data_IF_821886060494
#
_entry.id   IF_821886060494
#
_cell.length_a   1.000
_cell.length_b   1.000
_cell.length_c   1.000
_cell.angle_alpha   90.00
_cell.angle_beta   90.00
_cell.angle_gamma   90.00
#
_symmetry.space_group_name_H-M   'P 1'
#
loop_
_entity.id
_entity.type
_entity.pdbx_description
1 polymer ?
#
# COMPACT_ATOMS: atom_id res chain seq x y z
N UNK A 1 11.20 13.92 8.78
CA UNK A 1 9.95 13.49 9.24
C UNK A 1 8.59 14.19 8.89
N UNK A 2 7.98 12.96 9.00
CA UNK A 2 6.08 13.11 8.62
C UNK A 2 5.70 11.95 8.34
N UNK A 3 4.71 12.30 7.91
CA UNK A 3 3.38 11.50 7.37
C UNK A 3 3.73 10.68 6.04
N UNK A 4 3.31 9.42 6.00
CA UNK A 4 3.70 8.51 5.40
C UNK A 4 2.89 7.80 4.71
N UNK A 5 1.81 7.78 3.72
CA UNK A 5 1.24 6.96 2.79
C UNK A 5 1.72 5.19 2.11
N UNK A 6 0.96 4.84 2.71
CA UNK A 6 1.18 3.27 1.65
C UNK A 6 -0.02 2.74 0.98
N UNK A 7 0.11 1.94 0.12
CA UNK A 7 -0.63 1.62 -0.89
C UNK A 7 -0.23 0.06 -1.21
N UNK A 8 -1.53 -0.86 -1.14
CA UNK A 8 -1.49 -2.32 -1.26
C UNK A 8 -2.71 -2.16 -2.75
N UNK A 9 -1.53 -2.18 -3.78
CA UNK A 9 -2.40 -2.08 -5.37
C UNK A 9 -2.73 -3.19 -5.92
N UNK A 10 -4.26 -3.42 -5.92
CA UNK A 10 -4.87 -3.69 -6.56
C UNK A 10 -6.06 -3.33 -7.41
N UNK A 11 -6.20 -3.71 -9.15
CA UNK A 11 -6.80 -3.57 -10.05
C UNK A 11 -8.39 -2.90 -9.94
N UNK A 12 -8.74 -3.75 -9.00
CA UNK A 12 -10.15 -3.11 -8.42
C UNK A 12 -10.68 -2.27 -7.19
N UNK A 13 -9.42 -2.38 -6.41
CA UNK A 13 -9.21 -2.09 -4.92
C UNK A 13 -7.88 -1.91 -4.93
N UNK A 14 -7.49 -0.28 -3.97
CA UNK A 14 -6.44 0.24 -3.41
C UNK A 14 -6.35 0.16 -1.56
N UNK A 15 -5.76 -0.98 -0.88
CA UNK A 15 -5.95 -0.97 0.27
C UNK A 15 -5.05 0.56 0.83
N UNK A 16 -5.17 1.45 2.18
CA UNK A 16 -4.29 2.16 1.83
C UNK A 16 -4.05 2.61 3.81
N UNK A 17 -3.14 2.71 3.82
CA UNK A 17 -2.80 3.16 5.30
C UNK A 17 -1.58 4.00 5.96
N UNK A 18 -1.99 4.79 6.75
CA UNK A 18 -1.34 6.14 7.06
C UNK A 18 -0.17 5.69 8.37
N UNK A 19 1.27 6.35 8.64
CA UNK A 19 2.37 6.34 9.37
C UNK A 19 3.28 7.41 9.23
N UNK A 20 3.37 7.21 11.00
CA UNK A 20 4.67 8.31 10.71
C UNK A 20 5.81 7.86 10.83
N UNK A 21 7.06 8.20 10.13
CA UNK A 21 8.40 7.66 10.39
C UNK A 21 9.18 7.94 11.71
N UNK A 22 9.02 8.41 12.55
CA UNK A 22 8.88 8.78 13.44
C UNK A 22 8.52 7.55 15.07
N UNK A 23 7.45 6.94 14.74
CA UNK A 23 6.81 5.98 15.57
C UNK A 23 7.88 4.60 15.06
N UNK A 24 7.27 5.04 13.59
CA UNK A 24 7.61 3.27 12.70
C UNK A 24 6.40 2.56 13.10
N UNK A 25 5.38 2.80 13.34
CA UNK A 25 3.91 2.58 13.56
C UNK A 25 3.00 3.16 12.44
N UNK A 26 2.03 1.72 11.44
CA UNK A 26 1.17 1.50 10.58
C UNK A 26 -0.09 1.69 11.34
N UNK A 27 -1.25 2.48 10.70
CA UNK A 27 -2.47 2.33 11.12
C UNK A 27 -2.80 2.00 9.69
N UNK A 28 -3.90 0.85 9.54
CA UNK A 28 -5.44 1.47 8.56
C UNK A 28 -5.99 2.28 7.73
N UNK A 29 -6.05 3.14 6.84
CA UNK A 29 -6.92 4.52 7.01
C UNK A 29 -7.94 4.43 5.89
N UNK A 30 -7.51 3.64 4.53
CA UNK A 30 -9.27 3.14 4.24
C UNK A 30 -8.76 2.27 2.80
N UNK A 31 -9.93 2.45 1.94
CA UNK A 31 -10.30 1.51 1.16
C UNK A 31 -10.56 2.15 -0.32
N UNK A 32 -9.87 1.99 -1.82
CA UNK A 32 -9.86 2.98 -2.30
C UNK A 32 -10.80 2.26 -3.20
N UNK A 33 -11.89 1.85 -3.75
CA UNK A 33 -13.11 1.42 -4.65
C UNK A 33 -12.76 2.60 -6.30
N UNK A 34 -12.24 2.03 -7.03
CA UNK A 34 -12.48 2.86 -8.50
C UNK A 34 -12.29 1.85 -9.80
N UNK A 35 -12.89 2.06 -10.94
CA UNK A 35 -13.37 1.22 -12.25
C UNK A 35 -12.26 1.90 -12.83
N UNK A 36 -12.23 3.21 -12.82
CA UNK A 36 -11.07 4.27 -13.60
C UNK A 36 -9.40 4.56 -13.15
N UNK A 37 -8.88 5.26 -14.26
CA UNK A 37 -7.44 5.11 -13.43
C UNK A 37 -7.73 6.62 -12.71
N UNK A 38 -8.64 7.33 -13.63
CA UNK A 38 -8.51 8.86 -13.08
C UNK A 38 -9.20 8.96 -11.93
N UNK A 39 -10.29 8.00 -11.61
CA UNK A 39 -11.09 8.19 -10.37
C UNK A 39 -10.19 7.99 -9.36
N UNK A 40 -9.40 6.41 -9.46
CA UNK A 40 -8.05 6.07 -8.71
C UNK A 40 -7.31 7.18 -8.31
N UNK A 41 -7.11 8.22 -9.09
CA UNK A 41 -6.09 9.56 -8.94
C UNK A 41 -6.08 10.83 -8.56
N UNK A 42 -7.75 10.39 -8.36
CA UNK A 42 -9.07 11.82 -8.05
C UNK A 42 -8.55 11.37 -6.58
N UNK A 43 -9.32 10.20 -6.29
CA UNK A 43 -9.42 9.44 -4.73
C UNK A 43 -8.02 9.94 -3.83
N UNK A 44 -6.63 9.30 -4.88
CA UNK A 44 -5.55 9.46 -3.93
C UNK A 44 -5.52 11.19 -3.94
N UNK A 45 -5.63 11.95 -4.59
CA UNK A 45 -5.13 12.86 -4.47
C UNK A 45 -5.81 13.98 -3.59
N UNK A 46 -6.97 13.34 -2.63
CA UNK A 46 -7.94 13.49 -1.78
C UNK A 46 -6.97 13.48 -0.39
N UNK A 47 -6.59 11.91 -0.57
CA UNK A 47 -5.51 11.41 0.66
C UNK A 47 -4.36 12.17 0.89
N UNK A 48 -3.87 12.56 -0.38
CA UNK A 48 -2.48 13.30 -0.33
C UNK A 48 -2.46 15.00 0.31
N UNK A 49 -3.57 15.70 -0.82
CA UNK A 49 -3.86 16.40 -0.42
C UNK A 49 -4.34 17.08 1.49
N UNK A 50 -4.86 15.89 2.16
CA UNK A 50 -5.45 16.01 3.66
C UNK A 50 -4.21 15.70 4.33
N UNK A 51 -3.26 14.25 4.03
CA UNK A 51 -2.46 13.80 4.89
C UNK A 51 -0.83 14.06 4.51
N UNK A 52 -0.68 15.18 3.54
CA UNK A 52 0.60 15.25 3.55
C UNK A 52 1.57 14.92 3.66
N UNK A 53 1.70 13.79 2.85
CA UNK A 53 2.71 12.97 3.05
C UNK A 53 3.99 13.32 2.65
N UNK A 54 5.09 13.21 3.40
CA UNK A 54 6.64 13.28 2.85
C UNK A 54 7.37 12.13 1.91
N UNK A 55 6.38 10.89 2.22
CA UNK A 55 6.69 9.65 1.36
C UNK A 55 5.23 8.95 1.31
N UNK A 56 5.61 8.53 -0.07
CA UNK A 56 4.50 6.70 -0.49
C UNK A 56 5.12 5.91 -0.33
N UNK A 57 4.62 4.83 -0.39
CA UNK A 57 5.08 3.30 -0.29
C UNK A 57 3.83 2.39 -1.27
N UNK A 58 4.31 1.57 -2.01
CA UNK A 58 3.66 0.54 -2.85
C UNK A 58 4.54 -0.41 -2.32
N UNK A 59 3.31 -1.09 -1.62
CA UNK A 59 3.56 -3.20 -2.02
C UNK A 59 4.05 -3.36 -3.66
N UNK A 60 4.96 -4.45 -3.27
CA UNK A 60 5.32 -5.39 -4.08
C UNK A 60 5.05 -6.67 -4.17
N UNK A 61 4.28 -7.13 -5.16
CA UNK A 61 4.24 -8.39 -5.42
C UNK A 61 5.58 -9.60 -5.53
N UNK A 62 6.10 -10.42 -4.63
CA UNK A 62 7.49 -10.78 -4.85
C UNK A 62 7.00 -12.52 -5.17
N UNK A 63 6.83 -13.14 -6.09
CA UNK A 63 6.50 -14.47 -6.48
C UNK A 63 7.45 -15.39 -6.03
N UNK A 64 8.07 -16.04 -5.46
CA UNK A 64 8.85 -17.30 -4.96
C UNK A 64 9.26 -18.39 -6.32
N UNK A 65 7.87 -18.43 -7.17
CA UNK A 65 8.13 -19.31 -8.44
C UNK A 65 8.40 -18.94 -9.70
N UNK A 66 8.86 -17.59 -9.63
CA UNK A 66 9.36 -16.96 -11.17
C UNK A 66 8.37 -17.20 -12.21
N UNK A 67 6.75 -17.25 -12.24
CA UNK A 67 5.86 -16.89 -12.87
C UNK A 67 5.64 -15.22 -13.05
N UNK A 68 4.94 -15.00 -13.99
CA UNK A 68 5.13 -13.30 -14.80
C UNK A 68 4.98 -12.29 -13.71
N UNK A 69 5.78 -11.36 -13.96
CA UNK A 69 5.71 -10.09 -13.25
C UNK A 69 4.78 -9.10 -13.51
N UNK A 70 3.93 -9.71 -14.12
CA UNK A 70 2.23 -8.56 -14.41
C UNK A 70 1.53 -7.83 -13.31
N UNK A 71 1.49 -8.35 -11.88
CA UNK A 71 1.00 -7.48 -10.61
C UNK A 71 2.36 -6.65 -10.28
N UNK A 72 3.37 -7.32 -10.54
CA UNK A 72 4.75 -6.25 -9.86
C UNK A 72 4.75 -5.23 -11.25
N UNK A 73 4.70 -5.46 -11.90
CA UNK A 73 4.85 -4.51 -13.55
C UNK A 73 3.80 -2.88 -13.51
N UNK A 74 2.43 -3.43 -12.90
CA UNK A 74 1.65 -2.83 -12.71
C UNK A 74 1.72 -2.31 -11.37
N UNK A 75 1.72 -2.70 -10.31
CA UNK A 75 2.56 -1.91 -9.23
C UNK A 75 3.39 -0.82 -9.38
N UNK A 76 4.44 -1.33 -10.19
CA UNK A 76 5.78 -0.13 -10.17
C UNK A 76 5.23 0.90 -11.23
N UNK A 77 4.31 0.50 -12.80
CA UNK A 77 3.59 1.14 -13.11
C UNK A 77 2.64 2.70 -12.51
N UNK A 78 2.25 2.36 -11.31
CA UNK A 78 1.19 2.39 -10.28
C UNK A 78 2.05 3.63 -9.92
N UNK A 79 3.26 3.26 -9.01
CA UNK A 79 4.13 3.59 -8.42
C UNK A 79 4.87 5.01 -8.77
N UNK A 80 5.28 4.85 -10.09
CA UNK A 80 5.74 5.48 -11.57
C UNK A 80 4.91 6.87 -11.81
N UNK A 81 3.43 6.72 -11.55
CA UNK A 81 2.19 7.52 -11.88
C UNK A 81 2.37 8.42 -10.28
N UNK A 82 2.03 7.79 -9.58
CA UNK A 82 2.29 8.07 -8.22
C UNK A 82 3.28 9.72 -7.99
N UNK A 83 4.89 8.99 -8.06
CA UNK A 83 6.17 9.85 -8.14
C UNK A 83 5.85 10.97 -9.19
N UNK A 84 5.44 10.97 -10.57
CA UNK A 84 4.96 11.66 -11.58
C UNK A 84 3.95 13.04 -11.05
N UNK A 85 3.22 12.58 -10.33
CA UNK A 85 1.73 13.44 -10.43
C UNK A 85 2.02 14.13 -9.06
N UNK A 86 2.43 13.52 -7.69
CA UNK A 86 2.66 14.45 -6.70
C UNK A 86 4.18 14.75 -6.51
N UNK A 87 5.12 14.49 -7.03
CA UNK A 87 6.11 14.82 -7.07
C UNK A 87 6.74 14.58 -5.73
N UNK A 88 6.00 13.01 -5.34
CA UNK A 88 7.03 12.62 -3.48
C UNK A 88 7.72 11.38 -4.12
N UNK A 89 8.91 11.28 -3.00
CA UNK A 89 9.53 9.81 -3.30
C UNK A 89 8.37 8.95 -3.07
N UNK A 90 8.49 7.72 -3.31
CA UNK A 90 7.90 6.50 -3.76
C UNK A 90 8.81 5.18 -3.45
N UNK A 91 8.83 4.51 -2.30
CA UNK A 91 9.38 3.38 -1.69
C UNK A 91 8.46 2.27 -2.03
N UNK A 92 9.36 0.95 -2.44
CA UNK A 92 8.71 -0.09 -2.27
C UNK A 92 8.67 -0.96 -0.98
N UNK A 93 7.66 -1.88 -1.01
CA UNK A 93 7.94 -2.94 0.54
C UNK A 93 7.92 -4.25 -0.31
N UNK A 94 8.59 -5.02 0.25
CA UNK A 94 8.20 -6.65 -0.16
C UNK A 94 7.43 -7.66 0.13
N UNK A 95 6.42 -7.90 -0.46
CA UNK A 95 5.13 -8.45 0.04
C UNK A 95 5.39 -10.05 0.38
N UNK A 96 6.30 -10.78 0.40
CA UNK A 96 6.88 -12.33 0.57
C UNK A 96 6.86 -12.48 1.47
N UNK A 97 5.88 -11.81 2.64
CA UNK A 97 5.52 -12.08 4.23
C UNK A 97 4.10 -12.04 4.42
N UNK A 98 3.22 -11.38 3.77
CA UNK A 98 1.89 -10.80 3.26
C UNK A 98 0.80 -12.12 3.60
N UNK A 99 0.64 -12.71 2.28
CA UNK A 99 -0.45 -13.31 1.40
C UNK A 99 -0.98 -14.56 2.33
N UNK A 100 0.18 -15.38 2.72
CA UNK A 100 -0.19 -16.98 3.28
C UNK A 100 -1.04 -16.66 5.09
N UNK A 101 -0.24 -15.35 5.72
CA UNK A 101 -0.47 -15.22 7.28
C UNK A 101 -1.90 -14.44 6.94
N UNK A 102 -1.66 -13.52 6.35
CA UNK A 102 -2.80 -12.51 6.32
C UNK A 102 -4.36 -13.56 6.19
N UNK A 103 -4.39 -14.07 4.67
CA UNK A 103 -5.35 -15.00 4.77
C UNK A 103 -5.85 -16.18 5.66
N UNK A 104 -4.65 -16.85 6.34
CA UNK A 104 -4.68 -16.95 7.73
C UNK A 104 -5.90 -16.68 8.65
N UNK A 105 -5.17 -15.50 9.44
CA UNK A 105 -6.00 -14.64 9.96
C UNK A 105 -7.37 -14.03 9.98
N UNK A 106 -7.65 -14.10 8.48
CA UNK A 106 -8.83 -13.82 8.27
C UNK A 106 -9.87 -14.73 8.18
N UNK A 107 -9.41 -15.97 8.09
CA UNK A 107 -10.47 -17.36 8.01
C UNK A 107 -10.67 -17.35 9.41
N UNK A 108 -10.20 -17.37 10.62
CA UNK A 108 -10.06 -16.88 12.13
C UNK A 108 -11.38 -16.22 12.44
N UNK A 109 -11.29 -14.84 11.30
CA UNK A 109 -12.77 -14.03 12.55
C UNK A 109 -13.71 -14.41 11.91
N UNK A 110 -14.62 -15.34 11.23
CA UNK A 110 -15.83 -15.55 11.06
C UNK A 110 -16.87 -14.68 10.01
N UNK A 111 -16.26 -13.72 10.09
CA UNK A 111 -17.12 -12.33 9.16
C UNK A 111 -17.10 -12.79 7.93
N UNK A 112 -18.60 -12.40 7.21
CA UNK A 112 -18.83 -12.48 5.84
C UNK A 112 -17.73 -11.70 5.08
N UNK A 113 -17.17 -12.36 4.11
CA UNK A 113 -15.86 -12.11 3.21
C UNK A 113 -15.90 -11.09 2.53
N UNK A 114 -17.82 -10.33 2.00
CA UNK A 114 -18.12 -9.64 1.08
C UNK A 114 -17.93 -7.88 1.98
N UNK A 115 -18.53 -8.28 3.60
CA UNK A 115 -18.27 -6.71 4.24
C UNK A 115 -16.81 -6.56 4.65
N UNK A 116 -16.33 -7.59 5.68
CA UNK A 116 -14.52 -7.83 5.73
C UNK A 116 -13.73 -6.91 4.78
N UNK A 117 -13.89 -7.46 3.53
CA UNK A 117 -12.95 -7.39 2.21
C UNK A 117 -12.37 -5.75 2.10
N UNK A 118 -13.36 -4.48 2.44
CA UNK A 118 -12.22 -3.59 2.78
C UNK A 118 -11.31 -3.16 3.44
N UNK A 119 -12.20 -3.97 5.05
CA UNK A 119 -11.10 -3.43 5.89
C UNK A 119 -9.70 -4.21 5.71
N UNK A 120 -10.00 -5.57 5.00
CA UNK A 120 -8.81 -6.43 5.08
C UNK A 120 -7.80 -5.78 3.87
N UNK A 121 -8.34 -5.14 3.21
CA UNK A 121 -6.88 -4.21 2.15
C UNK A 121 -6.94 -3.44 2.89
N UNK A 122 -6.95 -2.72 3.93
CA UNK A 122 -6.87 -1.18 4.46
C UNK A 122 -5.41 -1.81 5.22
N UNK A 123 -5.67 -3.10 6.12
CA UNK A 123 -4.73 -3.39 6.51
C UNK A 123 -3.87 -4.45 6.19
N UNK A 124 -4.30 -4.67 4.71
CA UNK A 124 -2.28 -5.45 3.92
C UNK A 124 -1.88 -4.24 3.93
N UNK A 125 -2.15 -2.93 3.22
CA UNK A 125 -1.80 -2.27 3.39
C UNK A 125 -1.05 -1.54 4.52
N UNK A 126 -1.47 -1.52 5.84
CA UNK A 126 -0.99 -1.36 6.75
C UNK A 126 0.09 -2.38 7.25
N UNK A 127 0.44 -3.94 6.59
CA UNK A 127 1.44 -4.70 7.09
C UNK A 127 2.25 -4.35 6.09
N UNK A 128 1.96 -3.95 4.69
CA UNK A 128 3.06 -2.88 3.96
C UNK A 128 3.74 -1.82 4.39
N UNK A 129 3.44 -0.95 5.11
CA UNK A 129 4.21 0.11 5.62
C UNK A 129 4.65 -0.27 6.47
N UNK A 130 4.31 -1.71 7.43
CA UNK A 130 5.17 -1.36 8.65
C UNK A 130 6.34 -2.30 8.16
N UNK A 131 6.30 -3.50 7.12
CA UNK A 131 7.50 -4.13 6.69
C UNK A 131 8.39 -2.97 6.24
N UNK A 132 7.73 -1.59 5.36
CA UNK A 132 8.99 -0.76 5.08
C UNK A 132 9.54 -0.26 6.53
N UNK A 133 9.00 0.38 7.37
CA UNK A 133 9.54 0.90 8.82
C UNK A 133 10.27 0.01 8.81
N UNK A 134 10.27 -1.43 8.92
CA UNK A 134 11.16 -2.49 9.58
C UNK A 134 12.73 -3.18 9.11
N UNK A 135 11.98 -2.53 7.24
CA UNK A 135 13.10 -2.44 6.63
C UNK A 135 14.50 -1.67 6.51
N UNK A 136 15.64 -2.01 6.84
CA UNK A 136 16.82 -1.19 6.90
C UNK A 136 17.30 -0.41 5.42
N UNK A 137 16.23 0.19 4.68
CA UNK A 137 16.39 1.07 3.98
C UNK A 137 15.95 2.54 4.13
N UNK A 138 16.13 3.47 5.23
CA UNK A 138 16.34 4.63 5.63
C UNK A 138 17.47 5.06 4.72
N UNK A 139 17.75 5.44 3.49
CA UNK A 139 18.14 6.54 3.19
C UNK A 139 17.17 7.80 1.97
N UNK A 140 17.01 8.69 3.05
CA UNK A 140 16.80 10.02 2.08
C UNK A 140 18.12 9.93 1.34
N UNK A 141 17.58 10.26 -0.66
CA UNK A 141 18.81 10.65 -0.74
C UNK A 141 18.64 11.83 -0.67
N UNK A 142 20.26 12.75 -0.45
CA UNK A 142 20.40 14.25 0.22
C UNK A 142 20.23 14.97 -1.30
#
# INVERSE_FOLDING_TARGET
MGTVLAFDFGEKRIGVATGETMLGTAHPLTTIHAESNDDRFAAIGKLVAEWQPVQLVVGLPTHVDGTPHEMTRLATKFAERLKRRYNLPVGFADERLTSVDAEARLRETGRNSKTAKPLLDAVAAQLILQTWFESPHHVTPA
#
